data_IF_853916935360
#
_entry.id   IF_853916935360
#
_cell.length_a   1.000
_cell.length_b   1.000
_cell.length_c   1.000
_cell.angle_alpha   90.00
_cell.angle_beta   90.00
_cell.angle_gamma   90.00
#
_symmetry.space_group_name_H-M   'P 1'
#
loop_
_entity.id
_entity.type
_entity.pdbx_description
1 polymer ?
#
# COMPACT_ATOMS: atom_id res chain seq x y z
N UNK A 1 11.77 -26.18 13.04
CA UNK A 1 13.10 -25.40 12.91
C UNK A 1 12.69 -23.95 13.57
N UNK A 2 13.10 -23.29 14.59
CA UNK A 2 12.67 -21.95 14.96
C UNK A 2 13.50 -20.91 13.63
N UNK A 3 12.58 -19.76 13.23
CA UNK A 3 13.46 -19.04 12.61
C UNK A 3 12.96 -17.51 13.64
N UNK A 4 13.78 -17.03 13.82
CA UNK A 4 13.76 -15.65 14.13
C UNK A 4 13.93 -15.02 13.14
N UNK A 5 13.15 -13.43 13.49
CA UNK A 5 12.97 -12.68 12.13
C UNK A 5 14.10 -11.62 12.46
N UNK A 6 15.32 -11.16 12.58
CA UNK A 6 15.96 -10.17 11.96
C UNK A 6 15.73 -8.72 10.95
N UNK A 7 15.39 -8.07 12.21
CA UNK A 7 15.44 -6.40 11.47
C UNK A 7 15.01 -6.30 10.12
N UNK A 8 14.05 -4.69 10.71
CA UNK A 8 13.31 -4.37 9.55
C UNK A 8 14.41 -3.44 8.25
N UNK A 9 14.35 -3.50 7.12
CA UNK A 9 14.44 -3.14 6.21
C UNK A 9 13.49 -2.07 5.32
N UNK A 10 13.34 -0.91 4.67
CA UNK A 10 12.39 -0.92 4.03
C UNK A 10 13.28 -0.35 2.62
N UNK A 11 12.43 -1.58 1.52
CA UNK A 11 12.84 -1.13 0.13
C UNK A 11 11.28 0.01 -0.90
N UNK A 12 12.25 1.15 -1.47
CA UNK A 12 11.11 1.78 -2.21
C UNK A 12 11.69 1.55 -3.67
N UNK A 13 10.46 0.65 -4.71
CA UNK A 13 10.49 0.66 -5.91
C UNK A 13 10.21 1.67 -6.62
N UNK A 14 10.54 2.33 -7.73
CA UNK A 14 10.06 3.08 -8.40
C UNK A 14 10.39 2.78 -9.83
N UNK A 15 9.10 1.81 -10.88
CA UNK A 15 9.30 2.11 -11.82
C UNK A 15 8.12 2.67 -12.80
N UNK A 16 8.87 3.61 -13.99
CA UNK A 16 8.43 4.12 -15.31
C UNK A 16 7.59 3.36 -16.24
N UNK A 17 6.21 3.55 -16.70
CA UNK A 17 6.10 2.13 -17.87
C UNK A 17 7.07 2.66 -19.13
N UNK A 18 7.24 4.06 -19.67
CA UNK A 18 7.59 4.37 -20.46
C UNK A 18 9.23 4.42 -20.77
N UNK A 19 10.27 3.94 -20.09
CA UNK A 19 11.84 4.54 -19.79
C UNK A 19 12.44 3.11 -19.26
N UNK A 20 12.84 2.93 -19.93
CA UNK A 20 14.23 1.43 -19.79
C UNK A 20 14.96 2.08 -18.69
N UNK A 21 14.86 2.81 -17.55
CA UNK A 21 15.52 3.53 -16.42
C UNK A 21 14.64 3.20 -15.11
N UNK A 22 14.40 1.90 -14.58
CA UNK A 22 14.13 2.30 -13.06
C UNK A 22 15.48 2.79 -11.77
N UNK A 23 15.15 4.07 -11.24
CA UNK A 23 15.59 4.72 -10.55
C UNK A 23 15.09 4.52 -8.86
N UNK A 24 16.20 3.09 -8.29
CA UNK A 24 15.99 2.80 -6.68
C UNK A 24 16.37 4.07 -6.36
N UNK A 25 15.08 4.68 -5.28
CA UNK A 25 15.61 5.71 -4.22
C UNK A 25 15.95 5.06 -2.78
N UNK A 26 17.70 5.26 -2.94
CA UNK A 26 17.87 4.39 -1.29
C UNK A 26 17.82 6.02 -0.46
N UNK A 27 16.95 5.96 0.43
CA UNK A 27 16.69 6.69 1.66
C UNK A 27 17.51 6.15 2.93
N UNK A 28 18.71 6.92 2.81
CA UNK A 28 19.34 6.38 3.68
C UNK A 28 19.40 6.44 5.62
N UNK A 29 19.83 5.80 6.09
CA UNK A 29 18.57 5.93 7.35
C UNK A 29 19.25 6.56 8.87
N UNK A 30 19.90 7.73 8.26
CA UNK A 30 20.67 8.74 9.35
C UNK A 30 19.53 10.08 9.40
N UNK A 31 18.99 9.90 7.88
CA UNK A 31 17.83 10.74 7.11
C UNK A 31 16.54 10.51 8.26
N UNK A 32 16.32 9.27 8.21
CA UNK A 32 14.94 8.77 9.21
C UNK A 32 15.15 9.19 10.90
N UNK A 33 16.45 8.67 10.98
CA UNK A 33 16.62 9.11 12.44
C UNK A 33 16.39 10.41 13.06
N UNK A 34 17.04 11.42 12.48
CA UNK A 34 16.57 12.80 12.62
C UNK A 34 15.28 13.47 12.07
N UNK A 35 14.52 12.84 11.53
CA UNK A 35 12.75 12.85 11.82
C UNK A 35 12.84 12.46 13.00
N UNK A 36 12.84 11.26 13.27
CA UNK A 36 12.35 11.05 14.75
C UNK A 36 12.56 11.97 15.66
N UNK A 37 13.93 12.56 15.90
CA UNK A 37 14.32 13.38 16.58
C UNK A 37 13.39 14.89 17.08
N UNK A 38 12.94 14.97 15.94
CA UNK A 38 12.26 16.42 16.17
C UNK A 38 10.70 16.50 16.22
N UNK A 39 10.28 15.55 16.23
CA UNK A 39 8.56 15.33 16.94
C UNK A 39 8.14 14.88 18.46
N UNK A 40 9.38 14.92 19.10
CA UNK A 40 9.52 14.18 20.65
C UNK A 40 9.50 15.81 21.79
N UNK A 41 9.56 17.21 21.23
CA UNK A 41 8.95 17.53 22.19
C UNK A 41 8.13 18.63 21.98
N UNK A 42 7.23 17.95 22.34
CA UNK A 42 5.74 19.06 23.14
C UNK A 42 4.70 17.94 23.82
N UNK A 43 4.24 18.07 24.76
CA UNK A 43 4.05 17.37 25.76
C UNK A 43 2.59 16.43 26.09
N UNK A 44 3.09 15.38 26.32
CA UNK A 44 2.18 15.06 27.28
C UNK A 44 1.03 14.23 27.37
N UNK A 45 0.92 12.67 27.24
CA UNK A 45 -0.12 11.71 27.57
C UNK A 45 0.52 10.59 27.34
N UNK A 46 0.53 9.78 28.05
CA UNK A 46 1.33 8.06 27.55
C UNK A 46 0.07 7.31 26.87
N UNK A 47 0.05 7.29 26.26
CA UNK A 47 -0.48 5.69 24.81
C UNK A 47 0.89 4.95 24.34
N UNK A 48 0.75 3.94 25.25
CA UNK A 48 2.50 3.00 25.09
C UNK A 48 2.15 2.48 23.04
N UNK A 49 2.80 3.64 21.88
CA UNK A 49 3.29 3.23 20.78
C UNK A 49 4.29 1.89 20.43
N UNK A 50 3.53 0.67 20.75
CA UNK A 50 3.95 -0.61 20.19
C UNK A 50 3.99 -0.28 18.44
N UNK A 51 4.66 0.41 17.73
CA UNK A 51 4.81 0.26 15.74
C UNK A 51 5.53 -0.99 15.73
N UNK A 52 5.40 -2.17 15.35
CA UNK A 52 5.98 -3.29 15.04
C UNK A 52 4.58 -4.43 15.00
N UNK A 53 4.70 -5.09 13.83
CA UNK A 53 3.60 -6.20 14.22
C UNK A 53 3.60 -6.97 15.01
N UNK A 54 2.33 -7.42 15.50
CA UNK A 54 1.70 -8.51 16.57
C UNK A 54 2.39 -9.45 16.23
N UNK A 55 2.99 -10.16 16.42
CA UNK A 55 3.48 -11.81 15.97
C UNK A 55 2.15 -12.15 15.93
N UNK A 56 1.64 -12.62 17.17
CA UNK A 56 0.32 -13.21 17.45
C UNK A 56 -1.24 -12.30 16.68
N UNK A 57 -0.49 -11.19 15.76
CA UNK A 57 -1.60 -10.85 15.08
C UNK A 57 -1.48 -11.33 13.85
N UNK A 58 -0.94 -11.23 13.04
CA UNK A 58 0.18 -12.48 11.89
C UNK A 58 -0.24 -13.33 11.97
N UNK A 59 -0.23 -14.33 12.74
CA UNK A 59 -0.49 -15.93 12.87
C UNK A 59 -1.69 -15.85 13.06
N UNK A 60 -2.80 -15.05 13.34
CA UNK A 60 -4.26 -15.43 13.27
C UNK A 60 -4.80 -14.94 12.04
N UNK A 61 -4.21 -14.07 11.69
CA UNK A 61 -4.90 -13.40 10.34
C UNK A 61 -4.44 -14.47 9.41
N UNK A 62 -3.17 -15.35 9.21
CA UNK A 62 -2.73 -16.15 8.22
C UNK A 62 -4.02 -17.46 8.41
N UNK A 63 -4.42 -17.87 10.17
CA UNK A 63 -5.48 -18.80 10.00
C UNK A 63 -6.34 -18.56 9.28
N UNK A 64 -6.92 -17.19 9.49
CA UNK A 64 -8.10 -17.00 8.72
C UNK A 64 -8.56 -17.02 7.40
N UNK A 65 -7.25 -16.65 6.97
CA UNK A 65 -6.65 -16.59 5.57
C UNK A 65 -7.05 -17.88 4.93
N UNK A 66 -6.23 -18.97 5.76
CA UNK A 66 -5.77 -20.08 5.07
C UNK A 66 -7.47 -21.22 5.56
N UNK A 67 -8.62 -20.77 6.40
CA UNK A 67 -9.76 -21.19 6.57
C UNK A 67 -10.81 -20.57 5.78
N UNK A 68 -10.39 -19.68 4.79
CA UNK A 68 -11.58 -19.18 4.07
C UNK A 68 -11.93 -19.63 2.95
N UNK A 69 -12.84 -19.97 2.38
CA UNK A 69 -12.97 -20.50 1.01
C UNK A 69 -12.35 -19.74 -0.28
N UNK A 70 -12.56 -18.70 -0.09
CA UNK A 70 -11.87 -17.67 -0.97
C UNK A 70 -10.98 -16.34 -0.67
N UNK A 71 -10.70 -15.40 -1.34
CA UNK A 71 -9.71 -14.78 -0.77
C UNK A 71 -10.57 -13.39 -0.24
N UNK A 72 -12.33 -12.99 -0.98
CA UNK A 72 -12.86 -12.10 -0.44
C UNK A 72 -13.67 -12.94 0.82
N UNK A 73 -13.86 -13.92 0.68
CA UNK A 73 -13.94 -14.04 2.49
C UNK A 73 -13.35 -14.05 3.30
N UNK A 74 -11.88 -14.80 3.02
CA UNK A 74 -11.55 -14.45 4.20
C UNK A 74 -10.44 -12.98 4.34
N UNK A 75 -10.52 -12.10 3.48
CA UNK A 75 -9.81 -10.58 3.95
C UNK A 75 -11.32 -9.88 4.19
N UNK A 76 -12.22 -10.25 4.20
CA UNK A 76 -13.55 -9.93 4.77
C UNK A 76 -13.67 -9.97 6.16
N UNK A 77 -13.75 -11.47 6.53
CA UNK A 77 -13.41 -12.12 7.86
C UNK A 77 -12.83 -11.42 8.99
N UNK A 78 -11.36 -11.32 8.51
CA UNK A 78 -10.34 -10.38 8.85
C UNK A 78 -11.45 -9.25 9.23
N UNK A 79 -11.54 -8.21 8.71
CA UNK A 79 -12.22 -7.02 8.54
C UNK A 79 -13.58 -6.79 9.46
N UNK A 80 -14.40 -8.03 9.32
CA UNK A 80 -15.24 -8.41 10.74
C UNK A 80 -15.07 -8.57 11.62
N UNK A 81 -13.50 -9.45 12.56
CA UNK A 81 -13.12 -9.25 13.45
C UNK A 81 -12.54 -8.62 14.10
N UNK A 82 -11.91 -7.35 13.33
CA UNK A 82 -10.96 -5.98 13.09
C UNK A 82 -9.73 -6.78 13.32
N UNK A 83 -9.11 -8.50 12.67
CA UNK A 83 -8.29 -8.85 12.84
C UNK A 83 -7.49 -8.03 11.80
N UNK A 84 -6.75 -6.69 11.94
CA UNK A 84 -6.38 -5.09 10.94
C UNK A 84 -4.78 -5.31 11.37
N UNK A 85 -3.90 -6.29 11.84
CA UNK A 85 -2.54 -5.84 11.98
C UNK A 85 -1.61 -5.03 10.93
N UNK A 86 -1.90 -4.80 9.51
CA UNK A 86 -1.20 -3.87 8.83
C UNK A 86 -1.97 -2.54 8.97
N UNK A 87 -2.60 -2.05 9.32
CA UNK A 87 -3.48 -1.13 9.64
C UNK A 87 -3.14 -0.35 10.48
N UNK A 88 -2.41 0.81 9.61
CA UNK A 88 -1.31 1.94 10.50
C UNK A 88 -2.52 2.96 11.48
N UNK A 89 -3.49 2.85 11.01
CA UNK A 89 -4.29 4.07 12.05
C UNK A 89 -4.22 5.42 11.40
N UNK A 90 -3.37 5.66 10.23
CA UNK A 90 -3.03 6.82 9.80
C UNK A 90 -1.90 6.41 8.30
N UNK A 91 -2.12 7.52 7.55
CA UNK A 91 -1.37 7.60 6.28
C UNK A 91 -0.19 7.04 6.17
N UNK A 92 0.33 6.42 5.28
CA UNK A 92 2.21 5.93 5.51
C UNK A 92 3.01 7.50 5.28
N UNK A 93 4.08 6.94 6.29
CA UNK A 93 4.24 8.81 6.03
C UNK A 93 5.41 8.97 5.01
N UNK A 94 5.86 7.91 4.11
CA UNK A 94 6.64 8.03 3.17
C UNK A 94 5.63 8.70 1.91
N UNK A 95 4.38 8.15 2.05
CA UNK A 95 3.20 8.63 1.18
C UNK A 95 3.02 9.90 0.88
N UNK A 96 2.53 10.47 2.19
CA UNK A 96 1.94 11.92 2.72
C UNK A 96 3.64 12.44 2.32
N UNK A 97 4.70 12.30 2.53
CA UNK A 97 5.69 13.22 2.30
C UNK A 97 6.10 13.17 0.97
N UNK A 98 6.04 12.37 0.34
CA UNK A 98 5.47 12.49 -1.30
C UNK A 98 4.82 12.95 -1.74
N UNK A 99 3.50 13.45 -1.45
CA UNK A 99 2.51 14.56 -1.45
C UNK A 99 2.99 15.54 -1.10
N UNK A 100 3.80 15.91 -0.36
CA UNK A 100 3.59 17.13 0.58
C UNK A 100 4.67 17.72 0.05
N UNK A 101 5.59 16.91 -0.58
CA UNK A 101 6.90 17.86 -1.34
C UNK A 101 6.47 17.50 -2.96
N UNK A 102 5.03 17.42 -3.70
CA UNK A 102 5.04 17.47 -4.76
C UNK A 102 5.60 16.60 -5.77
N UNK A 103 6.37 15.81 -5.48
CA UNK A 103 7.18 14.17 -5.81
C UNK A 103 5.97 13.06 -6.50
N UNK A 104 4.80 13.34 -6.48
CA UNK A 104 3.47 12.23 -6.97
C UNK A 104 3.68 12.69 -8.05
N UNK A 105 3.20 12.05 -9.67
CA UNK A 105 3.03 12.29 -10.48
C UNK A 105 0.74 12.82 -10.16
N UNK A 106 0.73 13.74 -11.21
CA UNK A 106 -0.87 14.53 -10.95
C UNK A 106 -1.36 13.80 -11.49
N UNK A 107 -2.74 14.48 -11.90
CA UNK A 107 -3.99 13.01 -12.46
C UNK A 107 -4.72 12.39 -11.96
N UNK A 108 -4.73 11.04 -12.37
CA UNK A 108 -4.95 9.85 -11.66
C UNK A 108 -4.70 9.23 -11.57
N UNK A 109 -4.77 8.53 -9.95
CA UNK A 109 -4.17 7.57 -8.69
C UNK A 109 -4.89 6.27 -8.86
N UNK A 110 -4.19 5.36 -8.36
CA UNK A 110 -4.87 3.56 -8.18
C UNK A 110 -4.41 3.32 -6.07
N UNK A 111 -5.03 3.01 -5.77
CA UNK A 111 -4.40 2.27 -4.69
C UNK A 111 -5.15 0.87 -4.34
N UNK A 112 -4.19 -0.44 -5.10
CA UNK A 112 -4.91 -1.50 -4.64
C UNK A 112 -4.98 -1.98 -3.78
N UNK A 113 -6.05 -2.71 -3.00
CA UNK A 113 -6.19 -3.05 -1.38
C UNK A 113 -5.91 -1.89 -0.35
N UNK A 114 -6.88 -1.06 -0.46
CA UNK A 114 -6.66 0.43 0.08
C UNK A 114 -7.43 0.22 1.05
N UNK A 115 -7.83 -0.85 1.78
CA UNK A 115 -8.31 -1.13 3.41
C UNK A 115 -9.39 0.26 3.88
N UNK A 116 -8.98 0.52 4.90
CA UNK A 116 -9.30 2.05 5.51
C UNK A 116 -9.29 3.18 4.73
N UNK A 117 -8.02 2.99 3.66
CA UNK A 117 -8.37 3.79 2.67
C UNK A 117 -7.61 5.47 3.48
N UNK A 118 -6.73 5.37 4.41
CA UNK A 118 -5.77 6.60 4.35
C UNK A 118 -4.90 7.00 3.70
N UNK A 119 -4.33 6.50 3.16
CA UNK A 119 -3.57 6.50 1.82
C UNK A 119 -3.95 7.20 0.84
N UNK A 120 -5.32 6.73 0.60
CA UNK A 120 -6.52 7.44 -1.20
C UNK A 120 -6.34 8.72 -0.18
N UNK A 121 -7.21 8.79 0.87
CA UNK A 121 -7.79 10.39 1.44
C UNK A 121 -5.96 11.15 1.50
N UNK A 122 -5.17 10.51 2.08
CA UNK A 122 -3.96 11.89 2.12
C UNK A 122 -3.63 12.18 1.28
N UNK A 123 -3.25 11.55 -0.52
CA UNK A 123 -2.80 12.35 -1.45
C UNK A 123 -3.95 12.84 -2.35
N UNK A 124 -4.84 12.75 -1.92
CA UNK A 124 -6.38 13.38 -3.08
C UNK A 124 -6.36 14.70 -2.76
N UNK A 125 -6.30 15.22 -4.10
CA UNK A 125 -5.94 16.87 -4.46
C UNK A 125 -6.66 17.76 -6.03
N UNK A 126 -7.29 18.45 -5.66
CA UNK A 126 -7.34 18.99 -7.04
C UNK A 126 -6.79 18.75 -7.97
N UNK A 127 -5.70 18.59 -8.29
CA UNK A 127 -4.73 17.92 -9.24
C UNK A 127 -4.41 16.27 -9.30
N UNK A 128 -4.87 15.92 -8.58
CA UNK A 128 -5.09 13.93 -8.42
C UNK A 128 -6.43 13.65 -7.64
N UNK A 129 -6.86 13.06 -8.79
CA UNK A 129 -8.15 12.12 -8.20
C UNK A 129 -7.75 10.81 -7.67
N UNK A 130 -8.09 10.19 -6.98
CA UNK A 130 -7.44 8.85 -6.57
C UNK A 130 -8.71 7.85 -6.27
N UNK A 131 -8.52 6.46 -6.64
CA UNK A 131 -9.32 5.19 -6.74
C UNK A 131 -8.75 4.24 -5.65
N UNK A 132 -9.27 4.28 -4.72
CA UNK A 132 -9.01 3.02 -3.75
C UNK A 132 -9.94 2.10 -4.10
N UNK A 133 -9.42 0.57 -4.33
CA UNK A 133 -9.85 -0.29 -4.55
C UNK A 133 -10.11 -1.92 -3.43
N UNK A 134 -11.02 -2.28 -2.77
CA UNK A 134 -10.69 -3.78 -1.87
C UNK A 134 -11.75 -4.51 -2.38
N UNK A 135 -11.39 -5.78 -2.04
CA UNK A 135 -12.52 -7.06 -2.37
C UNK A 135 -13.11 -7.01 -1.48
N UNK A 136 -12.73 -6.88 -0.09
CA UNK A 136 -13.60 -6.70 1.18
C UNK A 136 -14.53 -5.59 1.03
N UNK A 137 -16.03 -5.96 1.30
CA UNK A 137 -16.97 -5.15 1.75
C UNK A 137 -17.15 -4.52 3.19
N UNK A 138 -16.38 -4.80 4.15
CA UNK A 138 -16.69 -4.36 5.38
C UNK A 138 -15.00 -3.15 5.32
N UNK A 139 -14.17 -3.68 4.31
CA UNK A 139 -12.98 -2.68 4.43
C UNK A 139 -13.27 -1.01 3.59
N UNK A 140 -14.31 -1.56 2.63
CA UNK A 140 -14.80 -0.09 1.62
C UNK A 140 -15.95 0.56 2.63
N UNK A 141 -17.15 -0.34 3.54
CA UNK A 141 -17.77 0.79 4.79
C UNK A 141 -17.08 1.31 5.30
N UNK A 142 -15.66 0.83 6.24
CA UNK A 142 -14.74 1.21 6.88
C UNK A 142 -14.26 2.62 6.11
N UNK A 143 -13.44 2.09 4.69
CA UNK A 143 -13.25 3.51 4.40
C UNK A 143 -14.10 4.77 4.08
N UNK A 144 -15.23 4.51 3.69
CA UNK A 144 -16.27 5.43 2.65
C UNK A 144 -16.59 6.33 4.84
N UNK A 145 -16.99 5.39 5.37
CA UNK A 145 -17.15 6.25 7.62
C UNK A 145 -16.34 7.06 7.35
N UNK A 146 -15.05 6.88 7.65
CA UNK A 146 -13.88 7.37 7.97
C UNK A 146 -13.56 8.22 6.89
N UNK A 147 -14.23 8.61 6.16
CA UNK A 147 -13.80 9.77 4.90
C UNK A 147 -14.57 10.75 4.39
N UNK A 148 -15.97 10.12 4.55
CA UNK A 148 -16.93 10.91 3.91
C UNK A 148 -17.32 12.51 4.50
N UNK A 149 -16.63 13.11 5.24
CA UNK A 149 -16.74 14.75 5.76
C UNK A 149 -15.39 14.91 5.63
N UNK A 150 -14.59 14.35 4.95
CA UNK A 150 -13.08 15.24 4.11
C UNK A 150 -13.44 16.40 3.36
N UNK A 151 -12.34 17.94 3.88
CA UNK A 151 -12.92 18.27 2.40
C UNK A 151 -12.67 18.01 1.38
N UNK A 152 -11.48 16.75 1.24
CA UNK A 152 -11.59 16.27 -0.27
C UNK A 152 -11.95 14.94 -0.37
N UNK A 153 -13.32 15.26 -0.29
CA UNK A 153 -14.20 13.93 -0.62
C UNK A 153 -14.47 14.27 -2.27
N UNK A 154 -14.36 15.06 -2.97
CA UNK A 154 -14.57 15.15 -3.96
C UNK A 154 -13.52 14.50 -4.65
N UNK A 155 -12.03 14.21 -4.38
CA UNK A 155 -10.93 13.90 -5.10
C UNK A 155 -10.46 12.36 -4.78
N UNK A 156 -11.51 11.86 -4.75
CA UNK A 156 -11.25 10.44 -4.35
C UNK A 156 -12.83 9.52 -4.26
N UNK A 157 -12.68 8.25 -4.40
CA UNK A 157 -13.65 7.16 -4.52
C UNK A 157 -13.03 5.96 -3.61
N UNK A 158 -13.61 4.92 -3.45
CA UNK A 158 -13.44 3.79 -2.63
C UNK A 158 -14.46 2.48 -3.95
N UNK A 159 -14.40 1.99 -4.81
CA UNK A 159 -14.94 0.70 -5.37
C UNK A 159 -14.82 -0.31 -4.28
N UNK A 160 -15.76 -1.35 -3.75
CA UNK A 160 -15.58 -2.88 -3.90
C UNK A 160 -15.41 -3.97 -5.53
N UNK A 161 -14.40 -3.91 -5.31
CA UNK A 161 -13.34 -4.96 -6.61
C UNK A 161 -12.02 -5.75 -6.25
N UNK A 162 -12.15 -6.50 -7.43
CA UNK A 162 -11.39 -7.43 -7.32
C UNK A 162 -10.47 -7.12 -8.29
N UNK A 163 -9.52 -6.65 -7.51
CA UNK A 163 -7.91 -5.94 -8.38
C UNK A 163 -7.57 -7.13 -9.83
N UNK A 164 -8.07 -8.39 -9.83
CA UNK A 164 -7.57 -9.12 -11.21
C UNK A 164 -8.50 -9.56 -12.37
N UNK A 165 -9.93 -8.99 -11.38
CA UNK A 165 -10.75 -9.41 -12.70
C UNK A 165 -11.33 -7.83 -12.97
N UNK A 166 -11.27 -6.89 -12.45
CA UNK A 166 -11.71 -5.57 -12.33
C UNK A 166 -11.02 -4.70 -13.67
N UNK A 167 -11.88 -4.01 -14.52
CA UNK A 167 -11.07 -3.46 -15.61
C UNK A 167 -12.01 -2.00 -15.56
N UNK A 168 -10.93 -1.55 -15.30
CA UNK A 168 -11.14 0.34 -15.36
C UNK A 168 -11.17 0.67 -16.82
N UNK A 169 -12.10 1.88 -16.88
CA UNK A 169 -12.64 2.76 -18.22
C UNK A 169 -10.95 3.36 -18.38
N UNK A 170 -10.53 3.65 -17.77
CA UNK A 170 -9.55 5.13 -17.71
C UNK A 170 -8.43 4.81 -17.70
N UNK A 171 -7.29 4.47 -17.85
CA UNK A 171 -5.55 3.92 -17.09
C UNK A 171 -5.26 5.60 -16.58
N UNK A 172 -4.48 4.62 -15.17
CA UNK A 172 -3.77 5.31 -14.29
C UNK A 172 -2.36 6.21 -14.50
N UNK A 173 -2.15 6.84 -14.00
CA UNK A 173 -0.33 8.26 -14.08
C UNK A 173 -0.20 8.02 -13.43
N UNK A 174 -0.64 7.34 -11.60
CA UNK A 174 -0.10 6.72 -10.59
C UNK A 174 -0.46 5.41 -10.29
N UNK A 175 0.41 4.61 -10.03
CA UNK A 175 -0.62 3.23 -9.13
C UNK A 175 0.72 3.44 -7.90
N UNK A 176 0.18 3.15 -6.48
CA UNK A 176 0.74 3.28 -5.35
C UNK A 176 0.36 1.25 -5.03
N UNK A 177 1.35 1.06 -4.99
CA UNK A 177 1.05 -0.54 -4.04
C UNK A 177 1.88 -0.51 -2.70
N UNK A 178 1.55 -0.73 -1.66
CA UNK A 178 1.84 -0.92 -0.05
C UNK A 178 0.89 -1.92 0.24
N UNK A 179 1.45 -2.84 0.57
CA UNK A 179 1.35 -4.37 1.26
C UNK A 179 0.06 -5.22 0.57
N UNK A 180 -0.14 -4.76 -0.52
CA UNK A 180 -1.01 -5.38 -1.67
C UNK A 180 -0.22 -6.70 -2.61
N UNK A 181 0.89 -6.01 -2.70
CA UNK A 181 1.62 -7.16 -3.57
C UNK A 181 2.27 -8.42 -2.51
N UNK A 182 2.26 -8.13 -1.18
CA UNK A 182 3.13 -9.29 -0.30
C UNK A 182 1.80 -9.99 -0.01
N UNK A 183 0.37 -9.64 0.01
CA UNK A 183 -0.73 -9.91 0.65
C UNK A 183 -1.23 -11.11 -0.63
N UNK A 184 -1.25 -11.01 -1.60
CA UNK A 184 -1.37 -11.63 -2.84
C UNK A 184 -0.59 -13.39 -2.93
N UNK A 185 -1.32 -13.96 -3.48
CA UNK A 185 -0.86 -15.34 -3.42
C UNK A 185 0.40 -15.40 -4.08
N UNK A 186 1.53 -16.06 -3.96
CA UNK A 186 2.79 -16.21 -4.69
C UNK A 186 2.50 -16.26 -6.21
N UNK A 187 1.97 -17.12 -6.95
CA UNK A 187 1.14 -17.84 -8.32
C UNK A 187 0.74 -16.53 -8.88
N UNK A 188 -0.09 -15.43 -8.04
CA UNK A 188 -1.08 -14.07 -8.93
C UNK A 188 0.49 -13.56 -9.08
N UNK A 189 1.55 -13.37 -8.94
CA UNK A 189 2.40 -12.00 -8.86
C UNK A 189 2.60 -11.92 -10.37
N UNK A 190 2.91 -12.99 -10.83
CA UNK A 190 2.80 -12.61 -12.34
C UNK A 190 1.82 -11.66 -12.82
N UNK A 191 0.62 -12.42 -12.66
CA UNK A 191 -0.63 -11.89 -13.08
C UNK A 191 -1.03 -10.30 -12.47
N UNK A 192 -0.48 -10.14 -11.43
CA UNK A 192 -0.30 -8.86 -10.93
C UNK A 192 0.81 -7.77 -11.43
N UNK A 193 1.68 -7.87 -12.09
CA UNK A 193 2.70 -7.44 -12.81
C UNK A 193 1.72 -6.94 -13.96
N UNK A 194 1.34 -8.01 -15.03
CA UNK A 194 0.52 -7.87 -16.74
C UNK A 194 -0.75 -7.00 -16.17
N UNK A 195 -1.52 -6.83 -14.80
CA UNK A 195 -2.12 -6.43 -14.62
C UNK A 195 -2.35 -4.65 -14.26
N UNK A 196 -1.07 -4.39 -13.75
CA UNK A 196 -0.27 -3.27 -13.09
C UNK A 196 0.18 -2.27 -14.88
N UNK A 197 0.83 -3.43 -15.77
CA UNK A 197 0.97 -3.07 -16.87
C UNK A 197 -0.14 -2.77 -17.88
N UNK A 198 -1.24 -3.09 -17.39
CA UNK A 198 -2.50 -2.93 -18.23
C UNK A 198 -3.14 -2.38 -18.29
N UNK A 199 -3.00 -1.41 -16.93
CA UNK A 199 -4.16 -0.52 -16.18
C UNK A 199 -3.10 0.98 -16.27
N UNK A 200 -1.91 0.96 -16.34
CA UNK A 200 -1.07 2.01 -16.27
C UNK A 200 -1.34 2.82 -17.44
N UNK A 201 -0.97 4.04 -17.76
CA UNK A 201 -0.61 4.71 -18.94
C UNK A 201 0.78 4.95 -19.66
N UNK A 202 1.18 4.84 -20.73
CA UNK A 202 2.21 4.63 -21.23
C UNK A 202 3.47 5.31 -20.09
N UNK A 203 3.20 6.85 -19.99
CA UNK A 203 4.01 7.30 -19.29
C UNK A 203 3.76 7.59 -17.45
N UNK A 204 2.77 6.27 -17.08
CA UNK A 204 2.27 6.18 -15.82
C UNK A 204 3.52 5.82 -14.80
N UNK A 205 3.59 6.19 -13.21
CA UNK A 205 4.73 5.52 -12.27
C UNK A 205 3.85 4.34 -11.56
N UNK A 206 4.66 3.70 -11.22
CA UNK A 206 4.41 2.77 -10.35
C UNK A 206 5.27 2.99 -9.03
N UNK A 207 4.77 3.20 -7.85
CA UNK A 207 5.59 3.22 -6.74
C UNK A 207 4.86 1.88 -6.14
N UNK A 208 6.36 0.99 -5.54
CA UNK A 208 5.78 0.01 -4.94
C UNK A 208 6.79 -0.10 -3.41
N UNK A 209 6.59 0.37 -2.26
CA UNK A 209 6.90 -0.01 -0.90
C UNK A 209 6.83 -1.63 -0.74
N UNK A 210 8.22 -1.70 -0.58
CA UNK A 210 8.12 -3.38 -0.60
C UNK A 210 8.32 -3.91 0.72
N UNK A 211 7.72 -4.45 1.62
CA UNK A 211 7.76 -4.88 2.79
C UNK A 211 7.15 -6.30 3.11
N UNK A 212 7.72 -7.47 3.77
CA UNK A 212 8.50 -7.37 4.07
C UNK A 212 9.82 -7.49 3.29
N UNK A 213 11.19 -6.99 3.32
CA UNK A 213 12.37 -7.58 2.30
C UNK A 213 13.12 -8.80 3.27
N UNK A 214 12.44 -9.64 3.03
CA UNK A 214 13.88 -10.84 3.24
C UNK A 214 14.93 -10.51 2.85
N UNK A 215 15.85 -10.76 3.94
CA UNK A 215 17.93 -10.57 3.25
C UNK A 215 17.84 -11.41 2.09
N UNK A 216 17.04 -12.64 2.13
CA UNK A 216 17.29 -13.30 0.60
C UNK A 216 16.92 -12.74 -0.39
N UNK A 217 16.10 -11.62 -0.29
CA UNK A 217 15.55 -11.22 -2.18
C UNK A 217 16.37 -10.34 -2.43
N UNK A 218 17.66 -9.86 -1.67
CA UNK A 218 18.73 -9.07 -2.39
C UNK A 218 19.31 -10.33 -3.39
N UNK A 219 19.10 -11.28 -3.69
CA UNK A 219 19.27 -11.70 -5.22
C UNK A 219 18.45 -11.88 -6.10
N UNK A 220 17.26 -11.85 -6.18
CA UNK A 220 16.36 -11.35 -7.26
C UNK A 220 16.23 -9.76 -7.28
N UNK A 221 17.01 -9.28 -8.07
CA UNK A 221 16.40 -8.25 -8.85
C UNK A 221 15.19 -8.22 -9.39
N UNK A 222 14.12 -7.70 -8.55
CA UNK A 222 12.41 -7.76 -9.13
C UNK A 222 12.84 -6.38 -10.23
N UNK A 223 12.87 -6.37 -11.41
CA UNK A 223 12.99 -5.87 -12.25
C UNK A 223 11.61 -6.30 -12.83
N UNK A 224 10.67 -5.03 -12.83
CA UNK A 224 9.79 -5.07 -13.31
C UNK A 224 9.58 -4.31 -14.77
N UNK A 225 10.54 -5.24 -16.05
CA UNK A 225 10.49 -4.68 -16.86
C UNK A 225 8.79 -4.49 -17.91
N UNK A 226 8.19 -3.25 -17.89
CA UNK A 226 6.88 -3.02 -18.25
C UNK A 226 6.98 -2.60 -20.14
N UNK A 227 7.40 -3.90 -21.20
CA UNK A 227 7.66 -2.82 -22.30
C UNK A 227 6.76 -3.41 -22.64
N UNK A 228 5.72 -2.70 -23.48
CA UNK A 228 4.18 -2.41 -24.24
C UNK A 228 4.35 -2.62 -25.55
#
# INVERSE_FOLDING_TARGET
MRYLLPNNVFGVGISRAALSRTRTIRVPIVKLRMMKNREDEEEGHGIQNKVGANPRGVDRLQQVLHSASDADDGWDKCWKQGLIPWDLGRPTPLLKRLHETGSLPRGTALLPGCGTGYDVVAIACPERYVVGIDISDSAIEKAVELSSSQPNSSYFTFLKADFFTWHPTHLFDLIFDYTFFCAIEPDLRSRWAEKIRDILKPDGELITLMFPVAIFFLYFHIFFFFDK
#
